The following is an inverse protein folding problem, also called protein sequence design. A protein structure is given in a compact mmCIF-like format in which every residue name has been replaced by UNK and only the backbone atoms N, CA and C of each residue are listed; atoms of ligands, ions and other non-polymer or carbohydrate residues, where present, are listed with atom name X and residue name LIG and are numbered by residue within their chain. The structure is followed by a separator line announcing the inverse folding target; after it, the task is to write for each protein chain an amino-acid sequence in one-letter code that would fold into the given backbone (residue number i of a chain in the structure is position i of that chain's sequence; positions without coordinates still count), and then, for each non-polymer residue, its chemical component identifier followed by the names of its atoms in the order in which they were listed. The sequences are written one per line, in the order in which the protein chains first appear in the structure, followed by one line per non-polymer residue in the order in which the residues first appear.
data_IF_837100638491
#
_entry.id   IF_837100638491
#
_cell.length_a   1.000
_cell.length_b   1.000
_cell.length_c   1.000
_cell.angle_alpha   90.00
_cell.angle_beta   90.00
_cell.angle_gamma   90.00
#
_symmetry.space_group_name_H-M   'P 1'
#
loop_
_entity.id
_entity.type
_entity.pdbx_description
1 polymer ?
#
# COMPACT_ATOMS: atom_id res chain seq x y z
N UNK A 1 -15.45 15.10 -28.69
CA UNK A 1 -15.18 16.25 -29.28
C UNK A 1 -13.75 16.23 -28.28
N UNK A 2 -12.80 16.98 -28.55
CA UNK A 2 -11.98 17.42 -27.51
C UNK A 2 -11.79 19.01 -27.04
N UNK A 3 -12.57 18.92 -25.61
CA UNK A 3 -12.75 20.26 -24.73
C UNK A 3 -11.83 20.30 -25.14
N UNK A 4 -10.51 21.58 -25.70
CA UNK A 4 -9.57 22.41 -25.59
C UNK A 4 -8.64 22.88 -24.21
N UNK A 5 -8.32 21.79 -23.37
CA UNK A 5 -7.07 21.85 -22.50
C UNK A 5 -6.86 20.41 -21.74
N UNK A 6 -8.18 19.99 -21.19
CA UNK A 6 -8.27 18.69 -20.27
C UNK A 6 -8.28 17.28 -21.22
N UNK A 7 -7.26 16.85 -21.52
CA UNK A 7 -7.71 15.58 -21.70
C UNK A 7 -8.70 14.34 -20.60
N UNK A 8 -9.77 13.78 -21.58
CA UNK A 8 -10.88 12.91 -20.64
C UNK A 8 -9.78 11.80 -20.62
N UNK A 9 -10.63 11.38 -19.65
CA UNK A 9 -10.30 10.48 -18.61
C UNK A 9 -9.91 9.02 -19.56
N UNK A 10 -10.56 8.39 -20.55
CA UNK A 10 -10.47 7.98 -21.48
C UNK A 10 -9.45 7.75 -22.46
N UNK A 11 -8.67 9.01 -22.91
CA UNK A 11 -8.05 9.76 -23.91
C UNK A 11 -6.38 9.24 -22.75
N UNK A 12 -6.67 9.26 -21.46
CA UNK A 12 -5.56 9.40 -20.90
C UNK A 12 -5.35 7.38 -20.35
N UNK A 13 -6.19 7.18 -20.21
CA UNK A 13 -6.40 5.64 -19.98
C UNK A 13 -6.12 4.81 -20.86
N UNK A 14 -6.29 4.95 -22.40
CA UNK A 14 -5.93 4.63 -23.92
C UNK A 14 -4.59 4.62 -23.79
N UNK A 15 -3.89 5.81 -23.65
CA UNK A 15 -2.22 6.24 -23.83
C UNK A 15 -1.94 5.77 -22.66
N UNK A 16 -2.23 5.09 -21.54
CA UNK A 16 -1.52 4.66 -20.44
C UNK A 16 -1.61 2.51 -21.35
N UNK A 17 -2.43 2.47 -21.43
CA UNK A 17 -2.72 1.21 -22.29
C UNK A 17 -1.84 0.89 -23.62
N UNK A 18 -1.65 1.93 -24.28
CA UNK A 18 -0.93 1.97 -25.36
C UNK A 18 0.38 1.66 -25.07
N UNK A 19 0.84 2.59 -24.01
CA UNK A 19 2.11 2.33 -23.19
C UNK A 19 2.32 1.02 -22.74
N UNK A 20 1.47 0.52 -21.90
CA UNK A 20 1.35 -1.04 -21.54
C UNK A 20 1.40 -2.24 -22.53
N UNK A 21 1.03 -2.12 -23.56
CA UNK A 21 0.83 -2.64 -24.54
C UNK A 21 2.55 -3.05 -25.17
N UNK A 22 3.74 -2.45 -25.08
CA UNK A 22 4.81 -2.37 -24.91
C UNK A 22 5.47 -3.51 -24.21
N UNK A 23 5.60 -4.68 -24.50
CA UNK A 23 5.79 -5.97 -23.83
C UNK A 23 7.38 -6.08 -23.44
N UNK A 24 7.72 -5.32 -22.62
CA UNK A 24 8.85 -4.92 -21.70
C UNK A 24 9.12 -6.23 -20.92
N UNK A 25 9.38 -6.97 -21.03
CA UNK A 25 9.86 -8.37 -19.83
C UNK A 25 11.06 -7.21 -19.06
N UNK A 26 11.03 -7.45 -17.44
CA UNK A 26 11.99 -6.74 -16.68
C UNK A 26 13.33 -7.67 -16.89
N UNK A 27 14.61 -7.69 -17.14
CA UNK A 27 15.64 -8.12 -16.89
C UNK A 27 15.55 -9.09 -15.17
N UNK A 28 15.69 -10.29 -15.44
CA UNK A 28 15.96 -11.40 -14.00
C UNK A 28 17.49 -10.88 -13.25
N UNK A 29 17.17 -9.83 -12.55
CA UNK A 29 17.61 -8.94 -11.68
C UNK A 29 19.25 -9.52 -10.88
N UNK A 30 18.91 -11.26 -10.04
CA UNK A 30 20.31 -11.78 -9.71
C UNK A 30 20.88 -12.54 -10.31
N UNK A 31 20.17 -13.33 -11.61
CA UNK A 31 21.05 -14.48 -11.95
C UNK A 31 21.77 -13.87 -13.25
N UNK A 32 21.58 -13.02 -14.06
CA UNK A 32 22.71 -12.33 -15.26
C UNK A 32 23.47 -11.79 -14.47
N UNK A 33 23.55 -10.84 -13.23
CA UNK A 33 24.09 -10.17 -13.11
C UNK A 33 25.64 -11.09 -12.56
N UNK A 34 25.71 -12.13 -11.92
CA UNK A 34 26.39 -13.15 -11.48
C UNK A 34 27.38 -13.80 -12.81
N UNK A 35 26.66 -14.01 -14.13
CA UNK A 35 26.72 -14.21 -15.17
C UNK A 35 27.90 -13.52 -16.03
N UNK A 36 27.67 -12.08 -16.20
CA UNK A 36 28.22 -11.26 -16.08
C UNK A 36 29.11 -11.08 -15.62
N UNK A 37 29.65 -10.93 -14.09
CA UNK A 37 30.54 -10.73 -13.75
C UNK A 37 31.53 -12.27 -13.42
N UNK A 38 30.95 -13.06 -13.73
CA UNK A 38 32.07 -14.58 -13.85
C UNK A 38 32.46 -14.45 -15.39
N UNK A 39 31.60 -13.99 -16.39
CA UNK A 39 32.01 -13.73 -17.64
C UNK A 39 32.79 -12.60 -18.06
N UNK A 40 33.04 -12.00 -17.33
CA UNK A 40 33.81 -10.81 -16.65
C UNK A 40 35.39 -11.28 -16.33
N UNK A 41 34.92 -12.21 -14.56
CA UNK A 41 36.34 -12.96 -14.60
C UNK A 41 36.85 -13.70 -15.81
N UNK A 42 36.51 -14.35 -16.73
CA UNK A 42 36.74 -15.39 -17.65
C UNK A 42 37.34 -14.48 -18.77
N UNK A 43 36.87 -12.58 -18.69
CA UNK A 43 37.78 -12.24 -19.81
C UNK A 43 39.19 -11.89 -19.31
N UNK A 44 40.24 -12.84 -18.70
CA UNK A 44 41.20 -12.42 -18.61
C UNK A 44 42.47 -11.63 -19.45
N UNK A 45 43.19 -11.01 -19.26
CA UNK A 45 44.15 -9.88 -19.54
C UNK A 45 44.73 -10.05 -20.75
N UNK A 46 44.74 -11.88 -21.14
CA UNK A 46 45.11 -12.23 -22.69
C UNK A 46 43.64 -11.90 -23.87
N UNK A 47 42.61 -11.88 -23.41
CA UNK A 47 41.56 -11.55 -24.45
C UNK A 47 41.69 -10.16 -24.69
N UNK A 48 42.09 -8.88 -24.25
CA UNK A 48 42.39 -8.06 -24.27
C UNK A 48 44.06 -7.36 -25.19
N UNK A 49 44.94 -8.40 -25.14
CA UNK A 49 46.45 -8.56 -25.98
C UNK A 49 45.95 -8.69 -27.44
N UNK A 50 44.90 -9.68 -27.27
CA UNK A 50 44.39 -10.23 -28.83
C UNK A 50 43.64 -9.58 -29.80
N UNK A 51 43.35 -8.64 -29.27
CA UNK A 51 42.39 -7.55 -29.21
C UNK A 51 43.23 -5.99 -30.31
N UNK A 52 44.41 -6.40 -29.88
CA UNK A 52 45.21 -4.77 -30.72
C UNK A 52 46.13 -5.21 -31.79
N UNK A 53 46.08 -6.63 -32.13
CA UNK A 53 46.65 -7.03 -33.40
C UNK A 53 46.01 -6.90 -34.79
N UNK A 54 44.41 -6.54 -34.69
CA UNK A 54 43.45 -6.00 -35.78
C UNK A 54 43.72 -4.60 -36.51
N UNK A 55 44.68 -4.20 -36.68
CA UNK A 55 44.61 -3.06 -38.00
C UNK A 55 43.68 -1.73 -37.69
N UNK A 56 44.44 -0.82 -36.91
CA UNK A 56 44.02 0.30 -36.08
C UNK A 56 43.17 1.04 -37.03
N UNK A 57 41.72 1.27 -36.78
CA UNK A 57 40.94 2.84 -37.18
C UNK A 57 40.82 3.83 -36.67
N UNK A 58 41.26 5.10 -37.49
CA UNK A 58 41.45 6.01 -37.94
C UNK A 58 40.61 7.03 -36.93
N UNK A 59 41.25 7.67 -35.68
CA UNK A 59 40.90 8.56 -34.53
C UNK A 59 39.51 9.71 -35.51
N UNK A 60 38.36 9.40 -35.43
CA UNK A 60 37.22 10.35 -35.54
C UNK A 60 36.16 10.04 -35.80
N UNK A 61 35.35 8.20 -35.22
CA UNK A 61 34.30 8.33 -34.63
C UNK A 61 34.34 7.26 -33.30
N UNK A 62 34.31 7.95 -32.07
CA UNK A 62 34.32 7.20 -30.84
C UNK A 62 33.04 6.97 -30.47
N UNK A 63 32.77 5.64 -31.71
CA UNK A 63 31.35 4.71 -31.44
C UNK A 63 31.41 4.31 -30.13
N UNK A 64 30.17 4.98 -29.79
CA UNK A 64 29.37 4.52 -28.07
C UNK A 64 29.64 2.98 -27.92
N UNK A 65 30.26 2.45 -26.86
CA UNK A 65 30.59 1.04 -27.14
C UNK A 65 29.10 0.21 -27.39
N UNK A 66 28.76 -0.77 -28.28
CA UNK A 66 27.58 -1.59 -28.40
C UNK A 66 26.41 -1.89 -27.22
N UNK A 67 25.94 -1.26 -27.06
CA UNK A 67 25.25 -1.76 -25.54
C UNK A 67 24.50 -2.91 -25.65
N UNK A 68 25.09 -3.74 -24.33
CA UNK A 68 24.39 -4.81 -24.44
C UNK A 68 22.74 -5.24 -24.66
N UNK A 69 22.48 -6.28 -24.88
CA UNK A 69 20.88 -6.13 -25.08
C UNK A 69 20.14 -5.83 -23.58
N UNK A 70 20.79 -6.88 -22.64
CA UNK A 70 20.42 -6.07 -21.39
C UNK A 70 20.24 -4.79 -21.17
N UNK A 71 21.50 -3.77 -21.71
CA UNK A 71 21.03 -2.23 -21.13
C UNK A 71 20.27 -1.54 -21.75
N UNK A 72 20.04 -2.26 -23.41
CA UNK A 72 18.71 -1.32 -24.58
C UNK A 72 17.43 -1.84 -23.62
N UNK A 73 17.23 -2.93 -22.96
CA UNK A 73 16.14 -3.30 -22.50
C UNK A 73 15.56 -1.94 -21.61
N UNK A 74 16.95 -1.88 -20.65
CA UNK A 74 16.80 -1.15 -19.44
C UNK A 74 16.29 0.36 -20.16
N UNK A 75 17.34 0.39 -21.09
CA UNK A 75 17.00 1.94 -21.74
C UNK A 75 15.24 2.31 -21.83
N UNK A 76 14.75 1.40 -21.94
CA UNK A 76 13.17 1.09 -22.66
C UNK A 76 12.44 1.20 -21.46
N UNK A 77 12.59 0.18 -20.91
CA UNK A 77 12.27 0.45 -19.61
C UNK A 77 11.70 1.79 -18.55
N UNK A 78 12.89 2.76 -18.75
CA UNK A 78 13.44 4.07 -18.41
C UNK A 78 12.45 4.82 -18.83
N UNK A 79 12.78 4.77 -20.52
CA UNK A 79 12.38 5.73 -21.12
C UNK A 79 10.21 5.36 -21.00
N UNK A 80 9.65 4.49 -20.79
CA UNK A 80 8.59 3.47 -20.59
C UNK A 80 7.88 4.21 -19.34
N UNK A 81 8.36 4.15 -18.09
CA UNK A 81 8.49 4.68 -17.01
C UNK A 81 8.24 6.27 -16.96
N UNK A 82 9.40 6.76 -17.50
CA UNK A 82 9.25 8.44 -17.85
C UNK A 82 8.40 8.96 -18.47
N UNK A 83 7.92 8.16 -19.42
CA UNK A 83 7.03 9.08 -20.17
C UNK A 83 5.33 8.40 -19.51
N UNK A 84 5.18 7.44 -19.05
CA UNK A 84 4.28 7.22 -17.95
C UNK A 84 4.09 8.34 -16.96
N UNK A 85 4.77 8.44 -16.25
CA UNK A 85 5.36 9.51 -15.25
C UNK A 85 4.80 10.80 -15.74
N UNK A 86 5.33 11.27 -16.95
CA UNK A 86 5.38 12.34 -17.50
C UNK A 86 3.48 12.36 -18.20
N UNK A 87 2.86 11.66 -18.21
CA UNK A 87 1.75 11.70 -18.57
C UNK A 87 0.96 12.37 -17.03
N UNK A 88 0.92 11.38 -16.24
CA UNK A 88 0.45 11.65 -15.07
C UNK A 88 0.52 12.65 -14.00
N UNK A 89 1.95 13.34 -14.10
CA UNK A 89 2.22 14.67 -13.98
C UNK A 89 1.42 15.93 -14.09
N UNK A 90 1.27 15.82 -15.04
CA UNK A 90 0.44 16.87 -16.50
C UNK A 90 -0.46 17.63 -15.26
N UNK A 91 0.05 18.98 -15.12
CA UNK A 91 -1.09 20.10 -14.26
C UNK A 91 -2.47 19.60 -14.63
N UNK A 92 -2.71 19.15 -16.38
CA UNK A 92 -4.36 18.96 -16.71
C UNK A 92 -4.95 18.14 -16.71
N UNK A 93 -3.94 16.62 -16.11
CA UNK A 93 -4.61 15.73 -16.23
C UNK A 93 -5.19 15.05 -14.34
N UNK A 94 -6.74 15.28 -14.76
CA UNK A 94 -6.70 14.37 -13.09
C UNK A 94 -6.43 12.75 -13.47
N UNK A 95 -5.84 12.97 -12.04
CA UNK A 95 -5.75 11.32 -11.75
C UNK A 95 -6.91 11.03 -10.54
N UNK A 96 -7.59 10.01 -11.73
CA UNK A 96 -8.67 8.93 -11.23
C UNK A 96 -8.34 8.08 -10.45
N UNK A 97 -9.08 7.04 -10.23
CA UNK A 97 -8.94 5.71 -9.02
C UNK A 97 -8.35 4.81 -10.21
N UNK A 98 -8.99 4.96 -11.35
CA UNK A 98 -9.02 3.95 -12.54
C UNK A 98 -7.52 4.22 -12.63
N UNK A 99 -7.11 5.40 -13.48
CA UNK A 99 -5.96 6.46 -13.85
C UNK A 99 -4.62 5.47 -12.66
N UNK A 100 -4.60 5.54 -11.67
CA UNK A 100 -3.93 5.22 -10.41
C UNK A 100 -3.38 3.53 -10.43
N UNK A 101 -4.69 2.85 -10.48
CA UNK A 101 -4.57 1.65 -10.55
C UNK A 101 -3.79 1.13 -11.50
N UNK A 102 -4.04 1.41 -12.83
CA UNK A 102 -3.45 0.96 -14.02
C UNK A 102 -2.11 1.58 -14.30
N UNK A 103 -1.73 2.97 -13.46
CA UNK A 103 0.06 3.14 -13.17
C UNK A 103 0.30 2.37 -12.53
N UNK A 104 -0.08 1.81 -11.18
CA UNK A 104 0.51 1.15 -10.31
C UNK A 104 0.83 -0.14 -11.34
N UNK A 105 -0.29 -1.18 -11.53
CA UNK A 105 0.21 -2.18 -12.34
C UNK A 105 1.02 -2.00 -12.99
N UNK A 106 0.84 -0.89 -13.90
CA UNK A 106 2.24 -0.59 -15.04
C UNK A 106 3.53 -0.37 -14.40
N UNK A 107 4.29 0.18 -13.08
CA UNK A 107 5.32 0.13 -12.46
C UNK A 107 5.65 -1.31 -12.33
N UNK A 108 4.68 -1.71 -11.26
CA UNK A 108 5.26 -3.33 -10.97
C UNK A 108 5.52 -4.29 -12.35
N UNK A 109 4.79 -3.95 -13.15
CA UNK A 109 5.58 -4.97 -14.13
C UNK A 109 6.50 -4.62 -14.99
N UNK A 110 6.93 -3.03 -14.62
CA UNK A 110 8.65 -2.40 -14.88
C UNK A 110 9.56 -2.73 -13.34
N UNK A 111 9.08 -2.51 -12.53
CA UNK A 111 10.26 -3.19 -11.52
C UNK A 111 10.52 -1.84 -11.33
N UNK A 112 9.69 -0.89 -11.14
CA UNK A 112 10.37 0.44 -11.00
C UNK A 112 9.49 1.27 -9.75
N UNK A 113 9.48 1.07 -8.48
CA UNK A 113 8.42 0.95 -7.46
C UNK A 113 9.23 2.38 -6.79
N UNK A 114 10.24 3.57 -7.46
CA UNK A 114 10.87 4.37 -6.97
C UNK A 114 9.93 5.37 -7.18
N UNK A 115 9.12 5.88 -8.24
CA UNK A 115 8.35 6.69 -8.47
C UNK A 115 6.63 6.81 -7.81
N UNK A 116 6.18 6.11 -7.58
CA UNK A 116 4.94 5.07 -6.85
C UNK A 116 4.61 6.26 -5.76
N UNK A 117 5.80 6.48 -4.36
CA UNK A 117 5.17 7.37 -3.52
C UNK A 117 4.99 8.48 -3.88
N UNK A 118 5.72 9.11 -4.87
CA UNK A 118 5.48 10.54 -5.32
C UNK A 118 3.95 10.42 -5.97
N UNK A 119 3.32 9.83 -6.64
CA UNK A 119 2.45 9.54 -7.30
C UNK A 119 0.94 9.38 -6.38
N UNK A 120 1.63 8.53 -5.59
CA UNK A 120 0.26 8.20 -4.39
C UNK A 120 0.32 9.90 -3.59
N UNK A 121 1.06 10.27 -3.33
CA UNK A 121 1.33 12.09 -2.72
C UNK A 121 0.39 12.76 -3.64
N UNK A 122 0.94 12.80 -5.30
CA UNK A 122 -0.13 13.33 -5.87
C UNK A 122 -1.61 13.34 -5.87
N UNK A 123 -1.96 12.06 -6.02
CA UNK A 123 -3.32 11.88 -6.21
C UNK A 123 -4.17 12.64 -5.08
N UNK A 124 -3.63 12.23 -3.56
CA UNK A 124 -4.05 13.10 -2.46
C UNK A 124 -4.35 14.89 -2.82
N UNK A 125 -2.88 15.49 -3.85
CA UNK A 125 -2.94 16.58 -3.00
C UNK A 125 -3.15 17.62 -4.98
N UNK A 126 -3.45 17.12 -5.48
CA UNK A 126 -3.21 17.68 -6.88
C UNK A 126 -4.39 18.06 -6.86
N UNK A 127 -4.29 20.02 -7.65
CA UNK A 127 -5.23 20.57 -7.78
C UNK A 127 -6.05 19.86 -8.71
N UNK A 128 -7.30 19.50 -8.90
CA UNK A 128 -8.47 19.53 -10.05
C UNK A 128 -8.89 20.55 -10.69
N UNK A 129 -8.35 20.37 -12.02
CA UNK A 129 -8.96 21.21 -13.22
C UNK A 129 -10.27 21.34 -13.36
N UNK A 130 -11.19 22.15 -13.23
CA UNK A 130 -12.41 22.67 -13.90
C UNK A 130 -12.78 23.52 -14.88
N UNK A 131 -13.56 23.60 -15.72
CA UNK A 131 -13.79 24.36 -16.71
C UNK A 131 -14.89 24.61 -16.37
N UNK A 132 -14.48 26.63 -16.11
CA UNK A 132 -15.36 27.50 -15.32
C UNK A 132 -15.17 28.70 -16.42
N UNK A 133 -16.44 28.32 -17.48
CA UNK A 133 -16.87 29.76 -18.28
C UNK A 133 -15.75 29.69 -19.31
N UNK A 134 -15.37 28.94 -20.00
CA UNK A 134 -14.17 28.61 -20.99
C UNK A 134 -12.68 28.85 -20.14
N UNK A 135 -12.42 29.20 -19.18
CA UNK A 135 -11.15 29.14 -18.78
C UNK A 135 -10.61 27.68 -17.79
N UNK A 136 -9.57 27.22 -17.75
CA UNK A 136 -9.28 26.57 -16.94
C UNK A 136 -8.70 26.62 -15.40
N UNK A 137 -9.80 26.91 -14.66
CA UNK A 137 -9.46 26.63 -13.13
C UNK A 137 -9.16 25.90 -11.94
N UNK A 138 -8.24 25.86 -11.68
CA UNK A 138 -7.70 24.23 -11.20
C UNK A 138 -8.18 24.53 -9.31
N UNK A 139 -8.96 23.76 -9.09
CA UNK A 139 -9.51 23.45 -7.39
C UNK A 139 -8.67 23.03 -6.79
N UNK A 140 -8.27 23.43 -5.62
CA UNK A 140 -7.27 22.69 -4.81
C UNK A 140 -7.95 21.43 -3.94
N UNK A 141 -7.49 20.26 -3.74
CA UNK A 141 -7.96 19.24 -3.35
C UNK A 141 -7.14 18.61 -1.64
N UNK A 142 -8.06 18.66 -1.40
CA UNK A 142 -8.09 18.74 0.50
C UNK A 142 -7.58 16.91 0.67
N UNK A 143 -5.83 17.27 0.88
CA UNK A 143 -5.23 15.46 0.88
C UNK A 143 -5.80 14.66 1.92
N UNK A 144 -6.49 14.89 3.02
CA UNK A 144 -7.46 14.61 4.25
C UNK A 144 -8.92 13.95 4.09
N UNK A 145 -9.41 14.35 2.70
CA UNK A 145 -10.67 14.04 2.78
C UNK A 145 -10.47 12.40 2.53
N UNK A 146 -11.71 11.95 2.94
CA UNK A 146 -11.89 10.06 2.94
C UNK A 146 -11.73 10.15 1.07
N UNK A 147 -12.44 10.44 0.50
CA UNK A 147 -12.72 10.33 -1.19
C UNK A 147 -11.21 10.09 -1.98
N UNK A 148 -10.42 11.45 -1.18
CA UNK A 148 -8.97 11.17 -1.39
C UNK A 148 -7.71 9.67 -1.11
N UNK A 149 -8.66 9.08 -0.59
CA UNK A 149 -7.81 7.76 0.35
C UNK A 149 -7.76 6.92 -0.90
N UNK A 150 -6.05 6.40 -0.96
CA UNK A 150 -6.00 5.16 -2.02
C UNK A 150 -7.06 3.68 -1.64
N UNK A 151 -7.12 2.69 -2.72
CA UNK A 151 -7.62 2.16 -2.53
C UNK A 151 -6.79 0.55 -1.93
N UNK A 152 -7.22 -0.09 -0.86
CA UNK A 152 -6.21 -0.90 -0.20
C UNK A 152 -5.99 -1.89 -0.81
N UNK A 153 -6.77 -2.31 -2.39
CA UNK A 153 -5.99 -3.08 -2.87
C UNK A 153 -5.09 -2.53 -4.31
N UNK A 154 -5.09 -1.38 -4.60
CA UNK A 154 -3.71 -0.06 -4.81
C UNK A 154 -2.65 -0.33 -4.34
N UNK A 155 -3.31 -0.02 -3.31
CA UNK A 155 -1.86 0.15 -2.09
C UNK A 155 -0.81 -1.22 -2.00
N UNK A 156 -2.04 -2.73 -1.31
CA UNK A 156 -1.17 -3.27 -1.64
C UNK A 156 -0.15 -3.95 -2.50
N UNK A 157 -0.61 -3.74 -4.22
CA UNK A 157 -0.45 -4.25 -5.30
C UNK A 157 0.82 -3.22 -5.51
N UNK A 158 1.03 -1.85 -5.23
CA UNK A 158 2.14 -0.91 -4.74
C UNK A 158 3.21 -1.54 -3.77
N UNK A 159 2.79 -1.87 -2.80
CA UNK A 159 3.66 -2.60 -2.00
C UNK A 159 4.34 -3.70 -2.38
N UNK A 160 3.39 -4.56 -2.57
CA UNK A 160 4.20 -5.87 -3.53
C UNK A 160 5.61 -5.17 -4.46
N UNK A 161 4.62 -4.46 -5.39
CA UNK A 161 6.07 -4.86 -6.10
C UNK A 161 7.16 -3.31 -5.53
N UNK A 162 7.12 -2.72 -4.72
CA UNK A 162 8.29 -2.05 -4.00
C UNK A 162 9.15 -3.15 -2.88
N UNK A 163 8.30 -4.39 -2.47
CA UNK A 163 9.17 -5.43 -2.05
C UNK A 163 10.10 -6.49 -2.76
N UNK A 164 8.93 -6.70 -4.13
CA UNK A 164 9.58 -7.55 -5.15
C UNK A 164 10.95 -6.86 -5.84
N UNK A 165 10.95 -5.30 -5.76
CA UNK A 165 11.94 -4.46 -5.84
C UNK A 165 13.26 -4.52 -5.26
N UNK A 166 12.70 -4.79 -4.06
CA UNK A 166 14.22 -5.02 -2.55
C UNK A 166 14.03 -2.96 -2.57
N UNK A 167 13.40 -2.36 -2.81
CA UNK A 167 13.67 -1.27 -2.47
C UNK A 167 12.66 -0.62 -0.80
N UNK A 168 13.36 -0.45 -0.21
CA UNK A 168 12.86 -0.58 1.33
C UNK A 168 12.53 1.15 1.66
N UNK A 169 12.84 2.04 1.02
CA UNK A 169 12.67 3.60 1.00
C UNK A 169 11.18 3.40 0.13
N UNK A 170 11.20 3.22 -0.91
CA UNK A 170 9.89 2.87 -1.64
C UNK A 170 8.75 2.39 -0.78
N UNK A 171 8.82 1.17 -0.25
CA UNK A 171 8.11 0.51 0.21
C UNK A 171 7.31 1.58 1.50
N UNK A 172 8.24 2.41 2.46
CA UNK A 172 7.91 3.18 3.29
C UNK A 172 7.18 4.09 2.76
N UNK A 173 7.62 4.74 1.66
CA UNK A 173 7.39 5.55 0.80
C UNK A 173 5.47 5.72 0.90
N UNK A 174 5.55 4.29 0.09
CA UNK A 174 4.47 4.23 -0.13
C UNK A 174 3.26 3.46 1.26
N UNK A 175 3.66 3.58 2.05
CA UNK A 175 2.60 3.25 3.63
C UNK A 175 2.54 4.19 3.68
N UNK A 176 3.11 5.38 4.38
CA UNK A 176 3.03 6.78 4.93
C UNK A 176 1.97 7.42 3.87
N UNK A 177 1.78 7.23 2.27
CA UNK A 177 0.96 8.41 1.30
C UNK A 177 -0.04 7.12 1.40
N UNK A 178 -0.51 5.82 1.62
CA UNK A 178 -1.68 4.74 1.73
C UNK A 178 -2.17 4.75 3.47
N UNK A 179 -1.81 3.99 4.03
CA UNK A 179 -1.91 3.43 5.39
C UNK A 179 -2.14 4.50 6.01
N UNK A 180 -0.88 5.09 6.42
CA UNK A 180 -0.59 6.03 7.61
C UNK A 180 -1.13 7.23 7.09
N UNK A 181 -1.99 7.94 5.54
CA UNK A 181 -2.55 8.52 5.76
C UNK A 181 -3.76 9.24 5.99
N UNK A 182 -3.89 10.10 6.46
CA UNK A 182 -5.38 10.63 7.38
C UNK A 182 -6.41 10.26 6.26
N UNK A 183 -6.52 10.57 5.35
CA UNK A 183 -7.37 9.96 4.25
C UNK A 183 -8.01 8.59 4.29
N UNK A 184 -7.05 7.86 4.66
CA UNK A 184 -7.14 6.44 4.95
C UNK A 184 -7.77 6.02 5.87
N UNK A 185 -7.28 6.57 6.90
CA UNK A 185 -7.99 6.54 8.26
C UNK A 185 -9.29 7.15 8.33
N UNK A 186 -9.99 7.86 8.00
CA UNK A 186 -11.01 8.69 7.48
C UNK A 186 -11.68 7.68 6.56
N UNK A 187 -11.31 7.38 5.51
CA UNK A 187 -12.72 6.68 4.71
C UNK A 187 -12.41 5.44 5.66
N UNK A 188 -11.73 4.49 6.49
CA UNK A 188 -11.68 3.12 7.03
C UNK A 188 -12.65 3.84 8.57
N UNK A 189 -12.72 4.65 8.88
CA UNK A 189 -13.84 5.28 10.01
C UNK A 189 -15.32 4.67 9.14
N UNK A 190 -15.13 5.19 8.26
CA UNK A 190 -16.51 5.40 7.19
C UNK A 190 -16.83 3.98 6.93
N UNK A 191 -15.92 2.99 6.45
CA UNK A 191 -16.30 1.90 5.99
C UNK A 191 -16.52 0.73 7.20
N UNK A 192 -15.41 0.71 7.75
CA UNK A 192 -15.33 -0.25 8.67
C UNK A 192 -16.25 0.26 10.33
N UNK A 193 -16.54 1.41 10.31
CA UNK A 193 -16.73 1.53 11.42
C UNK A 193 -18.44 2.30 11.44
N UNK A 194 -19.19 2.16 10.10
CA UNK A 194 -20.12 2.17 10.00
C UNK A 194 -21.01 1.25 10.24
N UNK A 195 -21.27 0.26 9.42
CA UNK A 195 -21.94 -0.97 10.18
C UNK A 195 -21.88 -1.30 11.13
N UNK A 196 -21.22 -1.62 12.05
CA UNK A 196 -21.14 -1.77 13.64
C UNK A 196 -21.51 -0.84 14.13
N UNK A 197 -21.52 0.42 13.91
CA UNK A 197 -22.06 1.76 14.42
C UNK A 197 -23.48 1.68 14.42
N UNK A 198 -23.95 1.47 13.15
CA UNK A 198 -25.54 1.23 12.95
C UNK A 198 -26.12 -0.19 13.92
N UNK A 199 -25.90 -0.95 14.35
CA UNK A 199 -26.04 -2.32 14.47
C UNK A 199 -25.99 -1.89 16.02
N UNK A 200 -25.22 -0.94 16.85
CA UNK A 200 -25.40 -0.75 17.95
C UNK A 200 -26.27 0.34 18.07
N UNK A 201 -26.51 1.09 17.17
CA UNK A 201 -27.60 1.84 17.51
C UNK A 201 -29.21 1.53 17.46
N UNK A 202 -29.30 0.33 16.35
CA UNK A 202 -29.80 -0.12 15.88
C UNK A 202 -30.41 -1.33 17.11
N UNK A 203 -29.70 -1.72 18.26
CA UNK A 203 -30.21 -2.68 19.01
C UNK A 203 -31.00 -2.36 20.05
N UNK A 204 -31.01 -1.17 20.21
CA UNK A 204 -32.12 -0.90 21.70
C UNK A 204 -33.58 -0.99 21.06
N UNK A 205 -33.03 -0.47 19.73
CA UNK A 205 -34.88 -0.33 19.14
C UNK A 205 -35.85 -1.97 18.35
N UNK A 206 -34.38 -2.60 18.50
CA UNK A 206 -34.93 -4.06 18.01
C UNK A 206 -35.44 -4.90 19.59
N UNK A 207 -34.61 -4.79 20.89
CA UNK A 207 -34.60 -5.18 21.97
C UNK A 207 -35.92 -4.51 22.37
N UNK A 208 -36.29 -3.54 21.87
CA UNK A 208 -37.60 -3.30 22.55
C UNK A 208 -39.04 -3.27 21.56
N UNK A 209 -38.71 -3.67 20.77
CA UNK A 209 -39.67 -4.51 19.99
C UNK A 209 -40.11 -5.26 20.25
N UNK A 210 -38.81 -6.50 20.37
CA UNK A 210 -38.80 -7.70 20.65
C UNK A 210 -39.16 -7.92 22.19
N UNK A 211 -38.81 -7.24 23.19
CA UNK A 211 -39.52 -7.29 24.31
C UNK A 211 -41.25 -6.82 24.16
N UNK A 212 -41.85 -6.03 23.32
CA UNK A 212 -43.18 -5.89 23.71
C UNK A 212 -43.75 -6.80 23.07
N UNK A 213 -43.33 -7.53 21.84
CA UNK A 213 -43.77 -8.75 21.72
C UNK A 213 -44.17 -10.07 22.60
N UNK A 214 -42.99 -10.27 23.33
CA UNK A 214 -43.00 -11.44 24.30
C UNK A 214 -43.89 -10.67 25.27
N UNK A 215 -43.88 -9.68 25.78
CA UNK A 215 -44.90 -9.14 26.63
C UNK A 215 -46.13 -9.59 26.55
N UNK A 216 -46.65 -9.70 25.36
CA UNK A 216 -47.84 -10.10 24.83
C UNK A 216 -48.17 -11.56 25.42
N UNK A 217 -47.24 -12.68 25.19
CA UNK A 217 -47.57 -13.77 25.31
C UNK A 217 -47.60 -13.97 27.35
N UNK A 218 -47.35 -13.30 27.54
CA UNK A 218 -47.57 -13.75 29.15
C UNK A 218 -48.82 -12.65 29.84
N UNK A 219 -49.29 -13.74 30.98
CA UNK A 219 -51.16 -12.92 31.29
C UNK A 219 -50.51 -12.43 32.83
N UNK A 220 -49.20 -12.80 33.47
CA UNK A 220 -49.33 -12.58 34.91
C UNK A 220 -48.91 -10.69 35.83
N UNK A 221 -48.02 -10.38 34.36
CA UNK A 221 -48.04 -8.86 34.55
C UNK A 221 -48.36 -7.85 33.82
N UNK A 222 -49.24 -6.75 34.26
CA UNK A 222 -49.19 -5.74 32.70
C UNK A 222 -48.18 -5.06 31.70
N UNK A 223 -48.35 -5.03 30.88
CA UNK A 223 -47.57 -5.20 29.88
C UNK A 223 -46.81 -4.64 29.90
N UNK A 224 -46.93 -3.10 30.76
CA UNK A 224 -46.12 -1.89 30.46
C UNK A 224 -44.30 -2.96 31.41
N UNK A 225 -44.83 -3.06 32.72
CA UNK A 225 -44.05 -3.31 33.49
C UNK A 225 -43.34 -4.60 32.86
N UNK A 226 -44.00 -5.56 32.54
CA UNK A 226 -43.09 -6.66 31.74
C UNK A 226 -42.68 -6.29 30.56
N UNK A 227 -42.47 -5.06 29.72
CA UNK A 227 -41.59 -5.02 28.57
C UNK A 227 -40.78 -4.35 28.95
N UNK A 228 -40.62 -3.31 30.27
CA UNK A 228 -39.88 -2.76 31.45
C UNK A 228 -38.77 -4.06 31.31
N UNK A 229 -39.09 -4.97 32.63
CA UNK A 229 -38.14 -5.97 33.19
C UNK A 229 -37.20 -6.85 31.67
N UNK A 230 -38.34 -7.51 30.44
CA UNK A 230 -37.45 -7.96 29.90
C UNK A 230 -36.57 -6.94 28.70
N UNK A 231 -37.22 -6.33 28.49
CA UNK A 231 -35.98 -4.98 27.56
C UNK A 231 -34.35 -4.87 28.46
N UNK A 232 -34.69 -4.49 30.04
CA UNK A 232 -33.84 -4.35 31.28
C UNK A 232 -32.90 -5.68 30.92
N UNK A 233 -33.72 -6.93 30.98
CA UNK A 233 -32.82 -7.87 31.02
C UNK A 233 -31.92 -8.27 29.44
N UNK A 234 -33.10 -8.18 28.65
CA UNK A 234 -31.99 -8.28 27.18
C UNK A 234 -30.96 -7.33 26.96
N UNK A 235 -31.20 -6.39 27.30
CA UNK A 235 -30.19 -5.31 27.16
C UNK A 235 -28.86 -5.21 27.79
N UNK A 236 -29.25 -5.77 28.68
CA UNK A 236 -28.17 -5.20 30.04
C UNK A 236 -27.26 -7.12 29.28
N UNK A 237 -27.46 -8.25 29.13
CA UNK A 237 -27.23 -9.44 28.90
C UNK A 237 -26.31 -9.12 27.08
N UNK A 238 -26.98 -8.14 26.34
CA UNK A 238 -26.24 -7.96 25.08
C UNK A 238 -25.09 -6.93 25.25
N UNK A 239 -25.30 -6.22 26.21
CA UNK A 239 -24.20 -5.06 26.46
C UNK A 239 -23.29 -5.65 26.88
N UNK A 240 -23.20 -6.69 27.77
CA UNK A 240 -22.11 -7.50 28.95
C UNK A 240 -21.67 -7.98 27.46
N UNK A 241 -22.31 -9.27 26.61
CA UNK A 241 -22.15 -10.14 25.64
C UNK A 241 -21.26 -8.80 24.84
N UNK A 242 -21.34 -7.84 24.10
CA UNK A 242 -21.21 -7.27 23.42
C UNK A 242 -19.36 -6.59 23.88
N UNK A 243 -19.40 -6.06 25.20
CA UNK A 243 -18.71 -5.22 25.53
C UNK A 243 -17.81 -6.50 25.22
N UNK A 244 -17.91 -7.37 26.11
CA UNK A 244 -16.71 -8.88 26.34
C UNK A 244 -16.15 -8.95 24.41
N UNK A 245 -17.11 -9.19 23.68
CA UNK A 245 -16.78 -9.80 22.69
C UNK A 245 -16.11 -8.44 21.71
N UNK A 246 -15.86 -7.22 21.96
CA UNK A 246 -15.39 -5.85 21.73
C UNK A 246 -13.91 -6.07 21.98
N UNK A 247 -14.15 -6.39 23.59
CA UNK A 247 -12.82 -6.21 24.12
C UNK A 247 -11.77 -7.49 23.11
N UNK A 248 -12.17 -8.65 22.94
CA UNK A 248 -11.62 -9.74 22.74
C UNK A 248 -10.96 -9.64 20.99
N UNK A 249 -12.04 -9.10 20.21
CA UNK A 249 -11.58 -8.41 18.63
C UNK A 249 -10.70 -7.81 19.12
N UNK A 250 -10.72 -6.32 19.59
CA UNK A 250 -9.16 -5.65 19.78
C UNK A 250 -7.73 -6.40 20.21
N UNK A 251 -7.74 -7.07 20.66
CA UNK A 251 -6.97 -8.09 21.30
C UNK A 251 -6.35 -9.10 20.94
N UNK A 252 -7.59 -9.69 19.63
CA UNK A 252 -6.68 -10.58 19.13
C UNK A 252 -4.91 -10.12 18.53
N UNK A 253 -4.32 -11.23 18.59
CA UNK A 253 -3.31 -10.72 18.05
C UNK A 253 -2.67 -12.05 17.20
N UNK A 254 -3.23 -12.80 16.38
CA UNK A 254 -3.00 -13.98 15.91
C UNK A 254 -2.22 -13.87 14.25
N UNK A 255 -2.90 -12.72 13.92
CA UNK A 255 -2.45 -11.33 12.93
C UNK A 255 -0.98 -10.98 12.73
N UNK A 256 0.20 -10.65 13.69
CA UNK A 256 0.89 -9.97 14.21
C UNK A 256 2.44 -11.22 14.45
N UNK A 257 2.79 -11.41 13.10
CA UNK A 257 4.05 -12.12 12.70
C UNK A 257 5.33 -11.81 13.50
N UNK A 258 5.43 -10.74 13.14
CA UNK A 258 7.19 -10.05 13.28
C UNK A 258 6.76 -8.57 14.23
N UNK A 259 5.91 -7.80 13.78
CA UNK A 259 5.34 -6.62 14.22
C UNK A 259 4.42 -6.44 14.99
N UNK A 260 4.54 -6.44 16.40
CA UNK A 260 3.68 -6.27 17.23
C UNK A 260 3.42 -4.97 17.88
N UNK A 261 1.97 -4.79 18.67
CA UNK A 261 1.64 -3.33 19.09
C UNK A 261 2.86 -3.25 20.71
N UNK A 262 3.43 -2.16 20.68
CA UNK A 262 3.76 -2.23 22.37
C UNK A 262 2.67 -1.54 23.07
N UNK A 263 3.39 -2.30 24.19
CA UNK A 263 2.72 -2.22 25.48
C UNK A 263 2.45 -1.08 26.16
N UNK A 264 0.90 -0.97 26.61
CA UNK A 264 0.49 0.68 26.87
C UNK A 264 -0.16 0.98 25.29
N UNK A 265 -0.52 0.47 24.17
CA UNK A 265 -0.88 1.38 22.96
C UNK A 265 -2.07 1.41 23.12
N UNK A 266 -2.94 2.26 22.98
CA UNK A 266 -4.53 1.96 23.16
C UNK A 266 -4.96 1.40 22.30
N UNK A 267 -6.29 -0.03 22.50
CA UNK A 267 -7.26 -0.31 21.77
C UNK A 267 -7.83 0.61 20.45
N UNK A 268 -8.13 2.04 20.87
CA UNK A 268 -8.16 2.93 19.24
C UNK A 268 -7.42 2.57 18.89
N UNK A 269 -6.29 3.39 18.87
CA UNK A 269 -4.75 3.23 18.27
C UNK A 269 -4.63 2.04 17.35
N UNK A 270 -4.95 1.07 17.53
CA UNK A 270 -4.62 -0.16 17.45
C UNK A 270 -5.80 -0.45 16.24
N UNK A 271 -6.62 -0.32 16.58
CA UNK A 271 -7.72 -0.39 15.81
C UNK A 271 -7.19 0.43 14.42
N UNK A 272 -7.02 1.42 14.70
CA UNK A 272 -7.26 2.36 13.58
C UNK A 272 -5.87 2.20 12.43
N UNK A 273 -4.50 1.70 13.05
CA UNK A 273 -3.71 1.91 12.37
C UNK A 273 -3.22 0.68 12.44
N UNK A 274 -3.86 -0.62 12.04
CA UNK A 274 -3.88 -2.20 12.07
C UNK A 274 -3.61 -2.56 10.78
N UNK A 275 -3.97 -2.05 9.57
CA UNK A 275 -3.27 -1.95 8.26
C UNK A 275 -1.94 -1.45 7.88
N UNK A 276 -2.17 -0.58 9.03
CA UNK A 276 -0.68 0.16 9.13
C UNK A 276 0.80 -0.57 9.29
N UNK A 277 0.34 -1.39 10.79
CA UNK A 277 1.07 -2.67 11.28
C UNK A 277 1.46 -3.76 10.22
N UNK A 278 -0.19 -4.27 9.96
CA UNK A 278 0.18 -5.08 8.61
C UNK A 278 0.71 -5.20 7.32
N UNK A 279 0.81 -3.66 7.18
CA UNK A 279 1.50 -3.22 5.87
C UNK A 279 3.32 -3.74 6.21
N UNK A 280 3.33 -2.65 7.60
CA UNK A 280 5.02 -2.89 8.44
C UNK A 280 5.50 -4.09 8.44
N UNK A 281 4.53 -5.20 9.10
CA UNK A 281 4.43 -6.65 8.68
C UNK A 281 4.87 -6.96 7.87
N UNK A 282 4.43 -7.42 6.67
CA UNK A 282 4.96 -7.65 5.55
C UNK A 282 6.15 -7.01 4.93
N UNK A 283 6.39 -6.03 5.00
CA UNK A 283 7.65 -5.19 5.05
C UNK A 283 8.77 -6.16 5.46
N UNK A 284 9.08 -5.92 7.16
CA UNK A 284 10.03 -6.72 7.84
C UNK A 284 9.67 -7.81 7.54
N UNK A 285 8.93 -8.75 7.21
CA UNK A 285 8.64 -10.12 6.74
C UNK A 285 10.01 -10.64 5.26
N UNK A 286 9.71 -9.30 4.49
CA UNK A 286 10.14 -9.32 2.94
C UNK A 286 12.06 -8.86 3.28
N UNK A 287 11.82 -8.34 3.88
CA UNK A 287 13.37 -7.51 3.82
C UNK A 287 14.34 -8.11 5.03
N UNK A 288 13.73 -8.69 6.18
CA UNK A 288 14.37 -9.59 7.05
C UNK A 288 14.78 -11.45 6.35
N UNK A 289 15.05 -12.27 7.32
CA UNK A 289 14.93 -13.80 7.05
C UNK A 289 13.48 -14.13 7.06
N UNK A 290 12.95 -14.78 5.76
CA UNK A 290 12.02 -15.46 5.96
C UNK A 290 11.96 -16.71 7.03
N UNK A 291 12.93 -17.11 7.69
CA UNK A 291 12.64 -18.15 8.67
C UNK A 291 12.88 -18.02 9.99
N UNK A 292 11.69 -18.20 10.85
CA UNK A 292 11.26 -18.28 11.77
C UNK A 292 12.30 -18.35 13.35
N UNK A 293 13.02 -19.37 12.80
CA UNK A 293 14.29 -19.73 14.00
C UNK A 293 15.42 -18.28 14.12
N UNK A 294 15.38 -17.50 13.11
CA UNK A 294 16.60 -16.70 12.64
C UNK A 294 15.99 -15.30 12.77
N UNK A 295 14.65 -14.87 13.23
CA UNK A 295 14.22 -14.00 13.45
C UNK A 295 15.25 -13.10 14.65
N UNK A 296 15.69 -11.75 14.57
CA UNK A 296 16.31 -10.80 15.68
C UNK A 296 18.06 -11.40 15.33
N UNK A 297 18.50 -12.17 14.41
CA UNK A 297 19.88 -12.12 14.02
C UNK A 297 20.26 -10.83 12.88
N UNK A 298 19.42 -10.40 12.16
CA UNK A 298 19.77 -9.39 11.06
C UNK A 298 19.81 -8.28 11.82
N UNK A 299 21.17 -8.00 11.15
CA UNK A 299 22.17 -7.00 10.85
C UNK A 299 22.20 -6.39 9.35
N UNK A 300 21.75 -4.90 9.79
CA UNK A 300 21.94 -4.55 8.36
C UNK A 300 21.56 -2.87 8.39
N UNK A 301 21.79 -1.61 7.96
CA UNK A 301 21.87 -0.20 7.99
C UNK A 301 20.18 0.18 8.02
N UNK A 302 19.56 -0.61 6.63
CA UNK A 302 18.29 -0.55 6.43
C UNK A 302 17.52 -1.26 7.49
N UNK A 303 17.82 -2.20 8.10
CA UNK A 303 16.99 -3.22 8.68
C UNK A 303 17.00 -2.30 10.19
N UNK A 304 17.74 -1.65 10.72
CA UNK A 304 17.75 -1.18 12.15
C UNK A 304 17.31 -0.08 11.89
N UNK A 305 17.32 0.96 10.66
CA UNK A 305 16.16 1.89 10.64
C UNK A 305 14.42 1.57 10.45
N UNK A 306 14.56 0.22 9.55
CA UNK A 306 12.97 0.16 9.96
C UNK A 306 12.57 -0.47 11.11
N UNK A 307 13.75 -0.63 11.63
CA UNK A 307 13.15 -1.48 13.49
C UNK A 307 13.04 0.00 14.14
N UNK A 308 13.79 1.23 14.25
CA UNK A 308 13.76 2.56 14.65
C UNK A 308 12.16 3.09 14.02
N UNK A 309 12.11 3.03 12.45
CA UNK A 309 10.53 3.35 12.03
C UNK A 309 9.64 2.75 12.90
N UNK A 310 9.36 1.75 13.08
CA UNK A 310 8.26 1.08 13.41
C UNK A 310 8.51 1.33 15.47
N UNK A 311 9.58 1.63 15.66
CA UNK A 311 9.03 1.46 17.36
C UNK A 311 9.10 3.34 17.34
N UNK A 312 9.02 4.07 16.33
CA UNK A 312 8.37 5.87 16.17
C UNK A 312 7.27 5.55 16.41
N UNK A 313 6.35 4.41 15.63
CA UNK A 313 5.07 4.42 15.67
C UNK A 313 4.09 3.68 16.62
N UNK A 314 4.93 3.19 18.09
CA UNK A 314 4.24 2.57 19.12
C UNK A 314 3.79 1.04 18.76
N UNK A 315 4.98 0.26 17.56
CA UNK A 315 5.08 -1.01 17.56
C UNK A 315 6.36 -1.55 17.70
N UNK A 316 6.61 -3.02 17.74
CA UNK A 316 7.99 -3.80 18.05
C UNK A 316 8.39 -4.56 17.19
N UNK A 317 8.98 -4.71 16.52
CA UNK A 317 9.86 -5.45 15.76
C UNK A 317 9.94 -6.71 16.85
N UNK A 318 9.72 -8.07 16.07
CA UNK A 318 10.76 -9.16 16.86
C UNK A 318 10.71 -9.04 18.09
N UNK A 319 9.24 -9.63 19.21
CA UNK A 319 8.64 -8.99 20.47
C UNK A 319 9.29 -10.20 20.82
N UNK A 320 10.03 -10.28 22.01
CA UNK A 320 10.34 -11.24 22.83
C UNK A 320 9.41 -12.26 22.77
N UNK A 321 8.40 -11.81 23.48
CA UNK A 321 7.11 -12.62 23.60
C UNK A 321 6.61 -13.36 23.28
N UNK A 322 7.06 -12.89 21.46
CA UNK A 322 6.53 -13.90 20.41
C UNK A 322 7.33 -14.50 19.45
N UNK A 323 8.39 -14.64 20.15
CA UNK A 323 9.41 -15.43 19.41
C UNK A 323 9.08 -17.15 19.84
N UNK A 324 9.53 -17.99 18.43
CA UNK A 324 9.73 -19.61 19.13
C UNK A 324 10.54 -20.07 19.67
N UNK A 325 10.49 -20.62 20.57
CA UNK A 325 11.46 -20.89 21.46
C UNK A 325 11.23 -20.28 22.77
N UNK A 326 10.37 -19.20 23.42
CA UNK A 326 10.34 -18.10 24.55
C UNK A 326 9.41 -18.17 25.29
N UNK A 327 8.24 -19.01 24.56
CA UNK A 327 7.08 -19.17 25.41
C UNK A 327 6.89 -20.76 25.49
#
# INVERSE_FOLDING_TARGET
MASSGIPSEETTLTALRAIAQIDVRPPPAAAERRSEDAAAETRGPASQLLGLDGLAPQAGDAARPPRTPSQRSQDVVDKVSEAAYTIVTRPTVVITRTILAEYVKLQARLGKPQSLPQILRLYASKPTPKLVSGSVQYVERNPNKAESAVDPAVAEAALDAAIEAKDLEAAIGILENTYSAKAFLRSKLIKKGFVPGLAAAGTPVAIYYAATQLAQLQHSLEPKVATGFVFAGAICYVGFTATIGMVAHFTANDQMKRVTWALGTPLRHRWLYEEERAALDKIACSFGFSEEHRYGEEEGEEFMWLREYILSRSMILDAVDLMPGMN
#
